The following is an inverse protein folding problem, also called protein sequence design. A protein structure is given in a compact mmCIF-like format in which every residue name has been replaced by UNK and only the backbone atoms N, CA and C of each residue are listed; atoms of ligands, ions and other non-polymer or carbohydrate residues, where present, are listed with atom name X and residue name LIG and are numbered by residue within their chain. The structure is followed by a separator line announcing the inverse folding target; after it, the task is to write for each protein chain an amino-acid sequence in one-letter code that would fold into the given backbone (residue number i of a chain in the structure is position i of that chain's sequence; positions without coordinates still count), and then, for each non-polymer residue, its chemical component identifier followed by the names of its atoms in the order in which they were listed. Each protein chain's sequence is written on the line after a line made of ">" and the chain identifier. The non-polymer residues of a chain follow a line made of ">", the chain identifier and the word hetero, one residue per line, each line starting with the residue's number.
data_IF_490352987062
#
_entry.id   IF_490352987062
#
_cell.length_a   1.000
_cell.length_b   1.000
_cell.length_c   1.000
_cell.angle_alpha   90.00
_cell.angle_beta   90.00
_cell.angle_gamma   90.00
#
_symmetry.space_group_name_H-M   'P 1'
#
loop_
_entity.id
_entity.type
_entity.pdbx_description
1 polymer ?
#
# COMPACT_ATOMS: atom_id res chain seq x y z
N UNK A 1 -19.47 -42.03 50.69
CA UNK A 1 -18.27 -41.11 50.49
C UNK A 1 -17.48 -40.81 49.63
N UNK A 2 -17.19 -42.05 48.61
CA UNK A 2 -15.64 -41.75 47.87
C UNK A 2 -16.50 -41.52 46.33
N UNK A 3 -18.12 -41.90 46.30
CA UNK A 3 -18.20 -41.74 44.47
C UNK A 3 -18.72 -40.00 44.13
N UNK A 4 -19.06 -39.29 45.40
CA UNK A 4 -18.40 -37.69 44.41
C UNK A 4 -17.68 -37.18 45.01
N UNK A 5 -16.45 -37.59 45.14
CA UNK A 5 -15.38 -36.69 44.99
C UNK A 5 -14.77 -37.06 43.90
N UNK A 6 -14.61 -38.68 42.85
CA UNK A 6 -14.44 -38.92 41.93
C UNK A 6 -14.84 -37.37 40.25
N UNK A 7 -16.28 -37.44 40.77
CA UNK A 7 -17.40 -36.90 39.89
C UNK A 7 -16.54 -35.56 39.81
N UNK A 8 -15.82 -34.69 41.10
CA UNK A 8 -15.82 -33.49 40.86
C UNK A 8 -14.55 -33.43 40.87
N UNK A 9 -13.41 -34.53 40.88
CA UNK A 9 -12.15 -34.46 40.12
C UNK A 9 -11.52 -34.44 38.93
N UNK A 10 -12.77 -35.35 38.23
CA UNK A 10 -13.19 -35.54 36.95
C UNK A 10 -13.50 -34.43 36.29
N UNK A 11 -14.16 -33.00 36.79
CA UNK A 11 -14.66 -31.59 36.39
C UNK A 11 -13.61 -31.48 36.74
N UNK A 12 -13.10 -31.20 37.85
CA UNK A 12 -11.92 -30.20 37.70
C UNK A 12 -10.94 -30.34 36.63
N UNK A 13 -10.27 -31.51 36.65
CA UNK A 13 -9.32 -31.70 35.25
C UNK A 13 -9.96 -31.51 33.92
N UNK A 14 -11.16 -31.65 33.92
CA UNK A 14 -11.48 -31.07 32.62
C UNK A 14 -11.74 -29.35 31.91
N UNK A 15 -12.12 -28.68 33.04
CA UNK A 15 -11.96 -27.49 32.99
C UNK A 15 -10.34 -26.98 33.22
N UNK A 16 -9.64 -27.20 33.52
CA UNK A 16 -7.74 -27.34 33.36
C UNK A 16 -7.50 -27.54 32.40
N UNK A 17 -7.94 -28.20 31.41
CA UNK A 17 -7.35 -28.94 29.88
C UNK A 17 -8.10 -27.88 28.99
N UNK A 18 -8.80 -27.08 29.54
CA UNK A 18 -9.73 -26.09 28.34
C UNK A 18 -9.31 -24.82 28.54
N UNK A 19 -8.00 -24.34 29.38
CA UNK A 19 -7.60 -23.30 29.73
C UNK A 19 -6.13 -23.36 29.20
N UNK A 20 -5.67 -24.58 28.80
CA UNK A 20 -4.63 -24.19 28.26
C UNK A 20 -4.40 -24.48 26.63
N UNK A 21 -5.75 -23.98 25.80
CA UNK A 21 -5.60 -24.27 24.61
C UNK A 21 -5.81 -23.51 23.74
N UNK A 22 -5.26 -22.21 24.62
CA UNK A 22 -5.46 -20.94 24.08
C UNK A 22 -4.11 -19.79 23.81
N UNK A 23 -2.97 -20.36 24.36
CA UNK A 23 -1.80 -19.85 24.03
C UNK A 23 -1.24 -19.98 22.68
N UNK A 24 -1.89 -20.09 21.18
CA UNK A 24 -1.00 -20.08 20.19
C UNK A 24 -1.52 -19.63 19.55
N UNK A 25 -2.78 -18.63 19.82
CA UNK A 25 -3.34 -17.65 18.71
C UNK A 25 -2.23 -16.20 18.87
N UNK A 26 -1.55 -16.05 19.99
CA UNK A 26 -0.98 -14.72 19.86
C UNK A 26 0.68 -14.17 19.31
N UNK A 27 1.44 -15.58 19.46
CA UNK A 27 2.74 -15.05 18.40
C UNK A 27 2.27 -14.77 17.24
N UNK A 28 1.74 -13.50 16.83
CA UNK A 28 2.60 -12.92 15.51
C UNK A 28 3.79 -13.39 14.78
N UNK A 29 3.63 -14.65 14.22
CA UNK A 29 5.00 -15.41 13.58
C UNK A 29 5.22 -13.69 12.53
N UNK A 30 6.39 -13.02 12.66
CA UNK A 30 7.02 -12.32 12.05
C UNK A 30 7.72 -13.13 10.44
N UNK A 31 6.59 -13.75 9.84
CA UNK A 31 7.07 -14.35 9.02
C UNK A 31 7.67 -12.92 7.88
N UNK A 32 9.29 -12.52 7.95
CA UNK A 32 9.80 -11.60 7.20
C UNK A 32 9.70 -12.57 5.42
N UNK A 33 8.64 -11.98 4.89
CA UNK A 33 7.65 -12.49 3.63
C UNK A 33 9.37 -11.94 2.65
N UNK A 34 10.20 -12.17 2.60
CA UNK A 34 11.22 -11.82 1.15
C UNK A 34 10.26 -12.02 0.22
N UNK A 35 9.24 -11.17 -0.24
CA UNK A 35 9.05 -10.53 -1.39
C UNK A 35 10.20 -10.12 -2.52
N UNK A 36 10.16 -11.45 -3.43
CA UNK A 36 11.66 -10.38 -4.32
C UNK A 36 10.51 -9.74 -4.98
N UNK A 37 11.65 -8.58 -5.49
CA UNK A 37 10.55 -7.50 -6.26
C UNK A 37 10.26 -7.71 -7.81
N UNK A 38 8.48 -8.09 -8.09
CA UNK A 38 8.78 -8.78 -9.29
C UNK A 38 9.47 -8.36 -10.58
N UNK A 39 9.81 -7.02 -10.47
CA UNK A 39 10.72 -6.02 -11.15
C UNK A 39 11.96 -6.49 -11.36
N UNK A 40 12.46 -7.22 -10.59
CA UNK A 40 13.94 -7.79 -10.26
C UNK A 40 14.04 -9.30 -10.99
N UNK A 41 12.94 -10.00 -10.70
CA UNK A 41 12.67 -11.69 -10.76
C UNK A 41 12.18 -11.55 -12.61
N UNK A 42 11.78 -10.58 -13.13
CA UNK A 42 11.69 -10.45 -15.06
C UNK A 42 11.86 -9.52 -15.46
N UNK A 43 12.64 -8.86 -15.16
CA UNK A 43 12.81 -7.64 -16.12
C UNK A 43 12.19 -7.13 -17.46
N UNK A 44 12.35 -8.52 -18.36
CA UNK A 44 11.76 -8.19 -19.82
C UNK A 44 10.42 -8.43 -19.78
N UNK A 45 9.65 -8.97 -18.76
CA UNK A 45 8.11 -9.03 -18.65
C UNK A 45 7.63 -8.14 -18.07
N UNK A 46 8.41 -7.58 -17.08
CA UNK A 46 7.92 -6.13 -16.96
C UNK A 46 8.22 -4.72 -17.36
N UNK A 47 8.67 -5.04 -18.31
CA UNK A 47 9.21 -3.95 -19.44
C UNK A 47 7.99 -4.47 -20.20
N UNK A 48 7.38 -5.55 -20.89
CA UNK A 48 6.54 -5.49 -22.00
C UNK A 48 4.98 -5.26 -21.03
N UNK A 49 5.21 -5.85 -20.37
CA UNK A 49 3.77 -5.42 -19.17
C UNK A 49 3.91 -3.98 -19.10
N UNK A 50 4.63 -2.33 -18.71
CA UNK A 50 5.07 -1.66 -18.61
C UNK A 50 4.46 -1.27 -20.35
N UNK A 51 4.64 -1.75 -21.14
CA UNK A 51 5.28 -1.33 -22.65
C UNK A 51 2.92 -1.23 -23.29
N UNK A 52 2.62 -2.39 -22.48
CA UNK A 52 0.78 -2.64 -22.55
C UNK A 52 0.07 -1.71 -21.81
N UNK A 53 0.96 -1.56 -20.70
CA UNK A 53 0.07 -0.32 -19.76
C UNK A 53 0.00 0.98 -20.49
N UNK A 54 0.85 1.38 -20.80
CA UNK A 54 0.73 2.87 -21.72
C UNK A 54 0.24 2.86 -22.90
N UNK A 55 0.32 1.25 -23.70
CA UNK A 55 -0.86 1.38 -24.85
C UNK A 55 -2.24 1.60 -24.43
N UNK A 56 -2.90 0.86 -23.44
CA UNK A 56 -4.02 0.58 -22.74
C UNK A 56 -4.49 2.42 -22.19
N UNK A 57 -3.34 3.28 -21.85
CA UNK A 57 -3.66 4.42 -21.18
C UNK A 57 -3.94 5.42 -22.19
N UNK A 58 -3.08 5.00 -23.57
CA UNK A 58 -3.22 6.15 -24.44
C UNK A 58 -4.49 5.57 -25.68
N UNK A 59 -4.82 4.75 -25.29
CA UNK A 59 -6.29 4.42 -25.75
C UNK A 59 -7.56 4.80 -25.29
N UNK A 60 -8.75 4.79 -26.18
CA UNK A 60 -10.09 5.15 -25.30
C UNK A 60 -10.39 4.47 -24.08
N UNK A 61 -10.62 4.47 -23.16
CA UNK A 61 -10.70 3.89 -21.82
C UNK A 61 -11.37 5.08 -20.76
N UNK A 62 -11.88 4.46 -19.71
CA UNK A 62 -12.57 5.48 -18.43
C UNK A 62 -11.21 5.77 -17.45
N UNK A 63 -11.31 6.84 -17.36
CA UNK A 63 -10.01 7.74 -16.65
C UNK A 63 -10.44 6.97 -15.41
N UNK A 64 -9.51 7.20 -14.17
CA UNK A 64 -9.21 6.69 -12.94
C UNK A 64 -8.13 8.08 -12.65
N UNK A 65 -9.42 8.12 -11.76
CA UNK A 65 -8.50 9.74 -10.62
C UNK A 65 -8.34 9.42 -9.22
N UNK A 66 -7.20 9.70 -8.57
CA UNK A 66 -7.30 9.71 -7.49
C UNK A 66 -6.29 10.88 -6.89
N UNK A 67 -6.69 11.24 -5.84
CA UNK A 67 -6.11 12.58 -4.46
C UNK A 67 -4.66 11.34 -3.79
N UNK A 68 -3.67 11.96 -3.66
CA UNK A 68 -2.23 11.54 -3.18
C UNK A 68 -1.76 12.52 -2.22
N UNK A 69 -2.07 12.05 -0.81
CA UNK A 69 -1.79 13.24 0.43
C UNK A 69 0.21 12.88 0.29
N UNK A 70 0.72 13.85 0.09
CA UNK A 70 2.39 14.01 0.00
C UNK A 70 2.83 14.79 1.19
N UNK A 71 2.08 14.79 1.96
CA UNK A 71 2.38 15.72 3.68
C UNK A 71 3.49 14.59 4.26
N UNK A 72 3.90 13.69 4.36
CA UNK A 72 4.79 12.57 4.56
C UNK A 72 5.57 13.07 3.69
N UNK A 73 7.18 13.88 4.40
CA UNK A 73 8.24 13.99 3.36
C UNK A 73 9.81 13.24 3.91
N UNK A 74 9.21 12.37 5.22
CA UNK A 74 9.97 11.67 5.40
C UNK A 74 9.48 10.07 5.35
N UNK A 75 9.11 9.23 4.27
CA UNK A 75 7.60 8.01 3.80
C UNK A 75 8.93 6.94 4.77
N UNK A 76 7.98 6.55 6.19
CA UNK A 76 7.76 4.92 6.75
C UNK A 76 7.29 3.67 5.97
N UNK A 77 6.29 4.15 4.93
CA UNK A 77 5.43 3.02 4.74
C UNK A 77 5.35 3.13 2.91
N UNK A 78 5.23 1.72 2.31
CA UNK A 78 4.31 2.02 0.91
C UNK A 78 3.26 3.16 0.53
N UNK A 79 2.49 3.06 1.53
CA UNK A 79 1.20 4.32 1.23
C UNK A 79 2.03 5.52 0.91
N UNK A 80 3.35 5.98 1.22
CA UNK A 80 3.72 7.36 1.02
C UNK A 80 4.42 7.25 -0.41
N UNK A 81 4.66 6.69 -0.97
CA UNK A 81 5.27 6.48 -2.17
C UNK A 81 4.35 6.57 -3.75
N UNK A 82 4.57 7.31 -4.52
CA UNK A 82 3.80 7.67 -5.92
C UNK A 82 4.09 6.24 -6.62
N UNK A 83 5.37 5.38 -6.12
CA UNK A 83 5.91 4.58 -7.29
C UNK A 83 5.05 3.17 -6.56
N UNK A 84 4.45 3.07 -5.46
CA UNK A 84 3.41 2.20 -5.16
C UNK A 84 2.17 2.31 -5.11
N UNK A 85 1.80 3.48 -6.13
CA UNK A 85 0.12 3.18 -6.03
C UNK A 85 -0.64 2.43 -7.66
N UNK A 86 -1.60 2.14 -7.61
CA UNK A 86 -2.09 0.83 -8.46
C UNK A 86 -1.85 1.54 -10.03
N UNK A 87 -1.85 0.53 -10.40
CA UNK A 87 -1.10 0.50 -12.30
C UNK A 87 -2.07 1.62 -13.28
N UNK A 88 -3.79 1.16 -12.68
CA UNK A 88 -5.05 1.38 -13.12
C UNK A 88 -5.09 2.82 -12.77
N UNK A 89 -4.13 4.00 -12.24
CA UNK A 89 -4.82 5.27 -11.68
C UNK A 89 -4.08 5.96 -12.79
N UNK A 90 -4.62 6.74 -13.62
CA UNK A 90 -4.65 7.60 -14.99
C UNK A 90 -3.84 8.97 -14.51
N UNK A 91 -4.80 9.35 -13.39
CA UNK A 91 -4.49 11.01 -13.09
C UNK A 91 -4.51 10.40 -11.61
N UNK A 92 -3.03 11.53 -11.31
CA UNK A 92 -3.10 11.60 -9.28
C UNK A 92 -2.99 12.78 -9.27
N UNK A 93 -3.78 13.36 -8.35
CA UNK A 93 -3.89 15.10 -7.83
C UNK A 93 -3.18 14.71 -6.93
N UNK A 94 -1.76 16.02 -6.77
CA UNK A 94 -1.21 16.28 -5.50
C UNK A 94 -1.47 17.31 -4.55
N UNK A 95 -1.93 16.65 -3.21
CA UNK A 95 -2.37 17.57 -2.89
C UNK A 95 -1.26 19.01 -1.86
N UNK A 96 -0.21 18.41 -1.70
CA UNK A 96 0.80 19.48 -1.61
C UNK A 96 1.67 19.50 -2.96
N UNK A 97 1.52 20.33 -3.78
CA UNK A 97 2.52 20.74 -5.01
C UNK A 97 3.60 21.21 -4.71
N UNK A 98 3.33 21.71 -3.70
CA UNK A 98 4.48 23.11 -3.14
C UNK A 98 5.89 22.31 -2.38
N UNK A 99 7.06 22.16 -2.50
CA UNK A 99 8.20 21.97 -1.51
C UNK A 99 8.38 20.23 -1.99
N UNK A 100 8.06 19.88 -2.96
CA UNK A 100 8.62 18.58 -3.27
C UNK A 100 9.73 18.29 -3.26
N UNK A 101 10.58 17.05 -2.30
CA UNK A 101 11.44 16.31 -2.25
C UNK A 101 12.00 15.92 -3.21
N UNK A 102 13.20 15.22 -3.29
CA UNK A 102 14.53 14.89 -4.34
C UNK A 102 13.46 13.48 -4.58
N UNK A 103 12.73 12.55 -3.06
CA UNK A 103 12.39 11.48 -3.95
C UNK A 103 10.94 11.78 -4.44
N UNK A 104 10.14 12.47 -4.35
CA UNK A 104 9.15 12.74 -4.59
C UNK A 104 9.19 13.41 -6.20
N UNK A 105 10.09 14.18 -6.72
CA UNK A 105 10.35 14.26 -7.78
C UNK A 105 10.53 13.45 -9.03
N UNK A 106 11.73 12.47 -8.54
CA UNK A 106 12.28 11.25 -9.11
C UNK A 106 11.17 10.42 -9.21
N UNK A 107 10.07 10.22 -7.84
CA UNK A 107 8.78 9.26 -8.35
C UNK A 107 7.56 9.58 -9.15
N UNK A 108 7.50 10.73 -9.24
CA UNK A 108 6.66 11.82 -10.45
C UNK A 108 7.71 11.51 -11.85
N UNK A 109 8.89 11.51 -12.26
CA UNK A 109 9.77 11.43 -12.97
C UNK A 109 9.18 9.79 -13.66
N UNK A 110 8.99 9.03 -12.75
CA UNK A 110 8.88 7.23 -13.06
C UNK A 110 7.40 6.86 -13.36
N UNK A 111 6.58 7.42 -12.47
CA UNK A 111 5.81 6.79 -12.33
C UNK A 111 4.65 7.84 -14.24
N UNK A 112 5.55 8.83 -14.69
CA UNK A 112 4.87 9.82 -15.85
C UNK A 112 5.47 8.90 -16.77
N UNK A 113 6.32 8.39 -16.56
CA UNK A 113 7.47 7.94 -17.72
C UNK A 113 7.34 6.40 -18.06
N UNK A 114 6.95 5.84 -16.99
CA UNK A 114 6.79 4.20 -16.86
C UNK A 114 5.76 3.85 -17.19
N UNK A 115 4.62 4.47 -16.67
CA UNK A 115 3.55 3.88 -16.23
C UNK A 115 2.50 5.02 -17.11
N UNK A 116 3.02 5.75 -17.85
CA UNK A 116 1.93 7.35 -18.59
C UNK A 116 0.85 7.41 -17.30
N UNK A 117 1.12 7.57 -16.05
CA UNK A 117 0.48 8.10 -14.99
C UNK A 117 0.52 9.84 -14.96
N UNK A 118 -0.51 10.84 -15.42
CA UNK A 118 -0.35 12.21 -15.16
C UNK A 118 -0.58 12.48 -13.97
N UNK A 119 -0.04 13.65 -13.92
CA UNK A 119 0.19 13.91 -12.18
C UNK A 119 -0.35 15.64 -12.26
N UNK A 120 -1.31 16.24 -11.58
CA UNK A 120 -1.93 17.11 -11.73
C UNK A 120 -2.22 17.64 -10.46
N UNK A 121 -2.16 19.31 -10.20
CA UNK A 121 -2.63 19.78 -8.92
C UNK A 121 -3.51 20.89 -8.62
N UNK A 122 -4.79 21.40 -7.82
CA UNK A 122 -4.87 22.47 -7.69
C UNK A 122 -4.36 23.56 -7.39
N UNK A 123 -4.49 24.57 -8.04
CA UNK A 123 -4.23 25.82 -8.31
C UNK A 123 -5.36 26.67 -6.94
N UNK A 124 -5.70 27.26 -6.07
CA UNK A 124 -6.48 28.13 -5.83
C UNK A 124 -6.61 29.53 -6.66
N UNK A 125 -7.63 29.89 -6.66
CA UNK A 125 -7.98 31.32 -7.41
C UNK A 125 -7.12 32.31 -6.38
N UNK A 126 -7.59 32.46 -5.03
CA UNK A 126 -6.84 33.34 -4.72
C UNK A 126 -5.21 33.45 -4.33
N UNK A 127 -4.64 32.52 -5.03
CA UNK A 127 -3.45 32.86 -4.88
C UNK A 127 -2.87 33.18 -5.94
N UNK A 128 -3.79 33.02 -7.27
CA UNK A 128 -3.55 34.24 -8.83
C UNK A 128 -3.44 35.34 -8.44
N UNK A 129 -4.17 35.74 -7.74
CA UNK A 129 -4.74 37.12 -7.39
C UNK A 129 -3.15 37.91 -6.61
N UNK A 130 -2.41 37.30 -5.92
CA UNK A 130 -1.42 37.46 -5.30
C UNK A 130 -0.29 37.50 -6.03
N UNK A 131 -0.52 36.94 -7.24
CA UNK A 131 0.67 37.05 -8.21
C UNK A 131 1.08 37.99 -9.52
N UNK A 132 -0.15 39.11 -9.80
CA UNK A 132 -0.53 39.49 -10.57
C UNK A 132 -0.43 40.88 -10.18
#
# INVERSE_FOLDING_TARGET
>A
MMKNNIKNIATVCIASITLLACNDWTDVENIKVNQPDVKEINSEQYAQYLQKLRTYKDSEHKFVYASFDNSIKTPFSRGHHLNDIPDSIDIVSLIYPDGLVEFEQKEIENIRTNKATQIVYTISYDTIEEIG
#
